data_IF_674083023254
#
_entry.id   IF_674083023254
#
_cell.length_a   1.000
_cell.length_b   1.000
_cell.length_c   1.000
_cell.angle_alpha   90.00
_cell.angle_beta   90.00
_cell.angle_gamma   90.00
#
_symmetry.space_group_name_H-M   'P 1'
#
loop_
_entity.id
_entity.type
_entity.pdbx_description
1 polymer ?
#
# COMPACT_ATOMS: atom_id res chain seq x y z
N UNK A 1 -23.75 -12.04 -0.41
CA UNK A 1 -23.18 -10.62 0.08
C UNK A 1 -21.85 -9.96 0.61
N UNK A 2 -21.99 -11.28 1.78
CA UNK A 2 -20.38 -11.19 2.25
C UNK A 2 -19.10 -11.87 1.75
N UNK A 3 -20.34 -12.83 0.84
CA UNK A 3 -18.60 -13.48 0.46
C UNK A 3 -18.33 -12.55 -0.31
N UNK A 4 -18.84 -11.65 -1.51
CA UNK A 4 -18.30 -10.46 -2.65
C UNK A 4 -17.16 -9.64 -1.53
N UNK A 5 -18.25 -9.26 -0.23
CA UNK A 5 -17.04 -7.84 0.38
C UNK A 5 -16.12 -8.37 0.77
N UNK A 6 -16.04 -10.25 1.26
CA UNK A 6 -15.14 -10.83 1.91
C UNK A 6 -13.92 -11.07 0.94
N UNK A 7 -14.37 -11.22 -0.13
CA UNK A 7 -13.23 -10.73 -1.53
C UNK A 7 -12.36 -9.76 -1.72
N UNK A 8 -13.24 -9.37 -1.92
CA UNK A 8 -12.41 -7.79 -2.02
C UNK A 8 -11.74 -7.06 -0.82
N UNK A 9 -12.12 -7.27 0.19
CA UNK A 9 -11.59 -7.00 1.58
C UNK A 9 -9.97 -7.75 1.46
N UNK A 10 -10.30 -9.35 1.11
CA UNK A 10 -8.92 -9.98 1.14
C UNK A 10 -8.02 -9.10 0.16
N UNK A 11 -8.43 -9.38 -1.75
CA UNK A 11 -7.50 -8.79 -2.35
C UNK A 11 -6.98 -7.26 -1.65
N UNK A 12 -7.81 -6.37 -1.36
CA UNK A 12 -7.50 -5.09 -0.37
C UNK A 12 -6.24 -5.13 0.65
N UNK A 13 -6.45 -6.37 1.21
CA UNK A 13 -5.85 -6.45 2.86
C UNK A 13 -4.22 -6.80 2.12
N UNK A 14 -4.51 -7.73 0.92
CA UNK A 14 -3.35 -8.14 -0.09
C UNK A 14 -2.17 -7.41 -0.28
N UNK A 15 -2.94 -6.04 -1.29
CA UNK A 15 -2.57 -5.24 -1.58
C UNK A 15 -1.77 -4.44 -0.75
N UNK A 16 -2.67 -4.23 0.51
CA UNK A 16 -2.41 -3.07 1.37
C UNK A 16 -0.93 -3.67 1.89
N UNK A 17 -1.04 -5.08 2.60
CA UNK A 17 0.39 -5.90 2.97
C UNK A 17 1.76 -5.85 2.02
N UNK A 18 1.29 -5.78 0.63
CA UNK A 18 2.23 -6.01 -0.38
C UNK A 18 2.71 -4.39 -0.44
N UNK A 19 2.12 -3.39 -0.39
CA UNK A 19 2.62 -2.01 -0.53
C UNK A 19 3.48 -1.79 0.84
N UNK A 20 3.24 -2.26 2.10
CA UNK A 20 3.78 -1.73 2.95
C UNK A 20 5.15 -2.91 2.84
N UNK A 21 5.44 -3.76 2.63
CA UNK A 21 6.72 -4.91 2.03
C UNK A 21 7.30 -3.89 1.40
N UNK A 22 7.04 -3.71 0.26
CA UNK A 22 7.55 -3.07 -0.53
C UNK A 22 8.28 -1.58 0.09
N UNK A 23 7.47 -0.73 0.80
CA UNK A 23 7.67 0.69 1.13
C UNK A 23 8.97 0.14 2.31
N UNK A 24 8.56 -0.78 3.06
CA UNK A 24 9.99 -1.06 4.18
C UNK A 24 11.06 -1.52 3.48
N UNK A 25 10.83 -2.05 2.63
CA UNK A 25 12.31 -2.85 1.95
C UNK A 25 13.00 -1.74 0.90
N UNK A 26 12.28 -0.43 0.66
CA UNK A 26 12.66 0.59 -0.40
C UNK A 26 14.06 1.36 0.54
N UNK A 27 14.61 2.05 -0.63
CA UNK A 27 15.91 2.90 0.11
C UNK A 27 15.36 4.08 -0.07
N UNK A 28 13.86 4.03 0.63
CA UNK A 28 13.67 5.39 1.17
C UNK A 28 13.67 5.82 2.51
N UNK A 29 14.27 6.93 2.78
CA UNK A 29 14.47 7.19 4.04
C UNK A 29 13.56 6.82 5.32
N UNK A 30 13.14 6.98 6.47
CA UNK A 30 12.89 6.67 7.69
C UNK A 30 11.39 7.53 7.35
N UNK A 31 11.39 9.31 7.52
CA UNK A 31 10.09 9.73 7.14
C UNK A 31 9.14 9.57 6.21
N UNK A 32 9.72 9.32 4.80
CA UNK A 32 9.08 8.60 4.01
C UNK A 32 8.49 7.37 3.97
N UNK A 33 9.07 6.42 4.62
CA UNK A 33 8.38 5.20 4.95
C UNK A 33 7.68 5.58 6.00
N UNK A 34 7.24 6.11 7.06
CA UNK A 34 6.18 6.44 7.84
C UNK A 34 4.89 7.11 7.08
N UNK A 35 5.62 8.18 6.30
CA UNK A 35 4.28 8.75 5.78
C UNK A 35 3.94 8.17 4.41
N UNK A 36 4.31 7.48 3.53
CA UNK A 36 3.47 6.11 2.82
C UNK A 36 2.98 5.19 3.51
N UNK A 37 3.75 4.94 4.70
CA UNK A 37 2.63 3.79 5.59
C UNK A 37 1.67 4.20 6.50
N UNK A 38 1.60 5.61 6.24
CA UNK A 38 0.01 6.47 7.37
C UNK A 38 -0.86 6.52 6.40
N UNK A 39 -0.15 7.27 4.67
CA UNK A 39 -1.02 7.26 3.69
C UNK A 39 -1.41 6.13 2.95
N UNK A 40 -1.00 4.91 3.15
CA UNK A 40 -1.55 4.04 2.53
C UNK A 40 -2.45 3.00 4.10
N UNK A 41 -2.26 3.25 5.00
CA UNK A 41 -2.97 2.43 6.03
C UNK A 41 -4.14 3.08 6.14
N UNK A 42 -4.15 4.61 6.51
CA UNK A 42 -5.58 5.62 6.79
C UNK A 42 -6.40 5.46 5.37
N UNK A 43 -5.60 5.42 4.07
CA UNK A 43 -6.28 5.84 2.64
C UNK A 43 -6.12 4.42 1.99
N UNK A 44 -6.31 3.44 2.78
CA UNK A 44 -5.64 2.22 2.03
C UNK A 44 -5.85 2.15 -0.09
N UNK A 45 -7.27 2.27 -0.16
CA UNK A 45 -7.53 3.21 -1.63
C UNK A 45 -6.61 3.60 -2.38
N UNK A 46 -6.68 5.26 -2.00
CA UNK A 46 -5.98 5.87 -2.43
C UNK A 46 -4.62 6.08 -2.15
N UNK A 47 -4.55 5.40 -1.40
CA UNK A 47 -2.96 5.58 -0.94
C UNK A 47 -1.94 4.57 -1.62
N UNK A 48 -2.83 3.37 -1.91
CA UNK A 48 -2.50 2.45 -2.91
C UNK A 48 -2.43 3.06 -4.35
N UNK A 49 -3.45 3.70 -4.64
CA UNK A 49 -3.03 4.49 -6.08
C UNK A 49 -1.89 5.15 -5.97
N UNK A 50 -2.08 6.05 -5.39
CA UNK A 50 -0.72 6.89 -5.28
C UNK A 50 1.05 6.35 -5.14
N UNK A 51 0.57 5.42 -4.24
CA UNK A 51 1.41 4.96 -3.80
C UNK A 51 2.31 4.37 -5.18
N UNK A 52 1.39 3.46 -6.17
CA UNK A 52 1.64 2.28 -7.09
C UNK A 52 2.82 3.83 -8.24
N UNK A 53 1.73 4.36 -8.31
CA UNK A 53 2.37 5.45 -9.27
C UNK A 53 3.70 6.67 -9.38
N UNK A 54 3.84 6.67 -7.61
CA UNK A 54 4.75 7.52 -7.10
C UNK A 54 5.59 7.30 -6.37
N UNK A 55 4.99 6.25 -5.18
CA UNK A 55 5.31 5.90 -4.00
C UNK A 55 6.94 4.87 -4.24
N UNK A 56 7.63 4.95 -2.98
CA UNK A 56 8.88 4.48 -3.21
C UNK A 56 8.88 2.61 -3.03
N UNK A 57 9.32 1.64 -3.85
CA UNK A 57 9.57 0.44 -4.10
C UNK A 57 8.83 0.07 -4.55
N UNK A 58 8.03 1.15 -5.26
CA UNK A 58 6.68 0.32 -6.71
C UNK A 58 7.63 -0.43 -7.61
N UNK A 59 6.60 -1.78 -8.20
CA UNK A 59 7.25 -2.60 -9.12
C UNK A 59 7.25 -1.45 -10.57
N UNK A 60 6.71 -0.34 -10.64
CA UNK A 60 7.25 0.15 -11.89
C UNK A 60 8.36 0.92 -11.97
N UNK A 61 8.68 0.95 -11.06
CA UNK A 61 10.40 1.71 -10.57
C UNK A 61 11.31 0.21 -10.83
#
# INVERSE_FOLDING_TARGET
>A
MMGELGFFALIHLALVVYALVQIFGSSADTGSKILWTLLVGLFPLFGLIIWFLAGPGTPKK
#
